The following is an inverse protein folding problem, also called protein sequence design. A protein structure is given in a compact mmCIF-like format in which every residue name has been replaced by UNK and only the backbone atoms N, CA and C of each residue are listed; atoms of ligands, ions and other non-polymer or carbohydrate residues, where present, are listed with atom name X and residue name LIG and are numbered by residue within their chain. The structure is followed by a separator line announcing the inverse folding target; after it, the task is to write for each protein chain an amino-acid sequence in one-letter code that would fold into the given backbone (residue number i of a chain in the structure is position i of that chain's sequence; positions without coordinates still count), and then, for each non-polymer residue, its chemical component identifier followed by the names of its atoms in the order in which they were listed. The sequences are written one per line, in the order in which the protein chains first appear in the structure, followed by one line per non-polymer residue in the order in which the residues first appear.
data_IF_233147341054
#
_entry.id   IF_233147341054
#
_cell.length_a   1.000
_cell.length_b   1.000
_cell.length_c   1.000
_cell.angle_alpha   90.00
_cell.angle_beta   90.00
_cell.angle_gamma   90.00
#
_symmetry.space_group_name_H-M   'P 1'
#
loop_
_entity.id
_entity.type
_entity.pdbx_description
1 polymer ?
#
# COMPACT_ATOMS: atom_id res chain seq x y z
N UNK A 1 2.80 -22.44 -19.89
CA UNK A 1 3.44 -21.14 -19.31
C UNK A 1 3.17 -19.85 -19.17
N UNK A 2 3.26 -19.05 -17.70
CA UNK A 2 2.70 -17.95 -17.51
C UNK A 2 2.64 -17.32 -18.71
N UNK A 3 1.93 -15.49 -18.66
CA UNK A 3 2.70 -14.95 -19.33
C UNK A 3 3.60 -13.98 -18.66
N UNK A 4 4.19 -13.73 -18.67
CA UNK A 4 5.59 -12.42 -18.19
C UNK A 4 5.46 -10.88 -18.45
N UNK A 5 5.21 -10.39 -17.93
CA UNK A 5 5.11 -8.69 -17.80
C UNK A 5 6.58 -8.00 -16.79
N UNK A 6 6.92 -6.92 -17.59
CA UNK A 6 7.88 -6.28 -16.49
C UNK A 6 7.11 -5.49 -15.40
N UNK A 7 7.87 -6.01 -14.47
CA UNK A 7 7.40 -5.17 -12.95
C UNK A 7 7.42 -3.51 -13.40
N UNK A 8 8.16 -3.05 -14.15
CA UNK A 8 7.98 -1.41 -14.28
C UNK A 8 6.31 -0.93 -15.51
N UNK A 9 5.80 -2.00 -15.73
CA UNK A 9 4.62 -1.94 -16.07
C UNK A 9 3.66 -1.36 -15.11
N UNK A 10 3.56 -2.75 -13.90
CA UNK A 10 2.31 -2.09 -12.86
C UNK A 10 3.35 -0.98 -11.97
N UNK A 11 4.43 -0.72 -11.97
CA UNK A 11 4.42 0.38 -11.31
C UNK A 11 4.53 2.09 -12.09
N UNK A 12 4.27 1.89 -13.78
CA UNK A 12 3.95 2.61 -13.97
C UNK A 12 2.64 2.97 -13.86
N UNK A 13 1.11 2.17 -13.96
CA UNK A 13 0.03 1.89 -13.86
C UNK A 13 -0.21 2.41 -12.42
N UNK A 14 0.60 1.81 -11.81
CA UNK A 14 -0.16 2.77 -10.42
C UNK A 14 0.21 3.85 -10.21
N UNK A 15 1.62 4.59 -10.68
CA UNK A 15 1.82 5.95 -10.68
C UNK A 15 0.60 6.53 -11.19
N UNK A 16 0.39 5.94 -12.59
CA UNK A 16 -0.40 7.08 -13.34
C UNK A 16 -1.64 7.38 -12.60
N UNK A 17 -2.21 6.06 -11.99
CA UNK A 17 -3.58 5.85 -11.41
C UNK A 17 -3.63 6.64 -10.19
N UNK A 18 -2.67 6.86 -9.58
CA UNK A 18 -2.53 8.35 -8.33
C UNK A 18 -2.61 9.86 -8.74
N UNK A 19 -1.55 9.42 -9.59
CA UNK A 19 -1.77 11.29 -9.97
C UNK A 19 -2.98 11.86 -11.27
N UNK A 20 -4.01 10.81 -11.95
CA UNK A 20 -4.83 10.80 -12.64
C UNK A 20 -6.13 11.17 -11.27
N UNK A 21 -5.84 10.33 -9.93
CA UNK A 21 -6.88 10.69 -8.86
C UNK A 21 -6.68 11.99 -8.39
N UNK A 22 -5.45 12.44 -7.94
CA UNK A 22 -4.95 13.41 -7.28
C UNK A 22 -4.51 14.75 -7.74
N UNK A 23 -4.22 14.24 -9.19
CA UNK A 23 -4.72 16.07 -10.05
C UNK A 23 -5.67 15.78 -10.69
N UNK A 24 -6.43 15.13 -11.56
CA UNK A 24 -7.30 15.26 -12.31
C UNK A 24 -8.58 15.13 -11.79
N UNK A 25 -9.29 14.26 -11.12
CA UNK A 25 -10.55 13.36 -10.20
C UNK A 25 -10.70 14.13 -9.36
N UNK A 26 -9.88 14.03 -8.74
CA UNK A 26 -10.19 14.82 -6.88
C UNK A 26 -9.15 15.93 -6.80
N UNK A 27 -9.00 16.41 -7.65
CA UNK A 27 -7.55 17.71 -7.12
C UNK A 27 -7.98 18.54 -5.60
N UNK A 28 -8.96 18.91 -5.67
CA UNK A 28 -8.98 19.41 -4.69
C UNK A 28 -9.71 18.69 -3.08
N UNK A 29 -9.77 17.66 -3.31
CA UNK A 29 -10.82 16.52 -2.27
C UNK A 29 -9.66 15.64 -2.12
N UNK A 30 -8.14 15.35 -1.65
CA UNK A 30 -7.35 14.62 -1.26
C UNK A 30 -7.89 12.87 -0.86
N UNK A 31 -8.75 13.53 0.51
CA UNK A 31 -8.93 12.54 1.08
C UNK A 31 -9.97 11.65 0.24
N UNK A 32 -10.99 12.08 -0.72
CA UNK A 32 -11.91 11.59 -1.43
C UNK A 32 -11.22 10.33 -3.01
N UNK A 33 -9.58 11.30 -3.27
CA UNK A 33 -8.82 10.45 -4.56
C UNK A 33 -7.85 9.55 -3.38
N UNK A 34 -7.69 9.46 -2.14
CA UNK A 34 -7.36 8.61 -1.18
C UNK A 34 -8.04 7.23 -1.18
N UNK A 35 -9.79 7.33 -0.89
CA UNK A 35 -10.55 6.31 -0.32
C UNK A 35 -10.73 5.76 -1.92
N UNK A 36 -10.80 6.14 -3.01
CA UNK A 36 -11.13 5.98 -4.25
C UNK A 36 -9.76 4.52 -4.90
N UNK A 37 -8.51 5.11 -4.14
CA UNK A 37 -7.85 4.28 -4.48
C UNK A 37 -7.40 2.99 -4.30
N UNK A 38 -7.72 3.32 -2.93
CA UNK A 38 -8.12 2.30 -1.33
C UNK A 38 -9.14 1.41 -2.33
N UNK A 39 -10.31 1.93 -2.83
CA UNK A 39 -11.56 0.78 -2.98
C UNK A 39 -10.99 0.13 -4.02
N UNK A 40 -10.30 0.39 -5.27
CA UNK A 40 -9.46 -0.18 -6.35
C UNK A 40 -9.20 -1.06 -5.83
N UNK A 41 -8.12 -1.11 -4.78
CA UNK A 41 -6.72 -1.77 -4.31
C UNK A 41 -7.18 -2.88 -3.36
N UNK A 42 -8.93 -2.79 -3.28
CA UNK A 42 -9.50 -3.38 -2.42
C UNK A 42 -10.36 -4.87 -3.22
N UNK A 43 -10.95 -4.60 -4.18
CA UNK A 43 -11.21 -5.06 -5.66
C UNK A 43 -10.05 -6.13 -6.10
N UNK A 44 -9.15 -5.59 -6.20
CA UNK A 44 -7.64 -6.45 -6.58
C UNK A 44 -7.69 -7.43 -5.40
N UNK A 45 -7.10 -6.76 -4.01
CA UNK A 45 -6.69 -8.15 -3.27
C UNK A 45 -8.14 -8.75 -2.82
N UNK A 46 -9.74 -8.82 -2.96
CA UNK A 46 -10.40 -9.71 -2.77
C UNK A 46 -10.35 -10.66 -3.64
N UNK A 47 -10.60 -10.45 -4.90
CA UNK A 47 -9.69 -11.69 -6.34
C UNK A 47 -8.44 -12.43 -6.39
N UNK A 48 -7.31 -11.38 -5.83
CA UNK A 48 -6.77 -12.00 -5.50
C UNK A 48 -6.37 -13.43 -4.72
N UNK A 49 -7.14 -12.60 -3.68
CA UNK A 49 -6.92 -13.95 -2.50
C UNK A 49 -7.74 -15.00 -2.74
N UNK A 50 -9.08 -14.91 -3.07
CA UNK A 50 -9.91 -16.35 -3.79
C UNK A 50 -8.89 -17.15 -4.47
N UNK A 51 -8.10 -16.47 -5.68
CA UNK A 51 -6.91 -17.35 -6.83
C UNK A 51 -5.87 -17.93 -5.67
N UNK A 52 -5.33 -17.23 -4.70
CA UNK A 52 -4.37 -17.94 -3.96
C UNK A 52 -4.71 -18.65 -3.14
N UNK A 53 -5.83 -18.50 -2.47
CA UNK A 53 -6.03 -19.99 -1.92
C UNK A 53 -7.19 -20.94 -1.66
N UNK A 54 -7.25 -20.82 -3.45
CA UNK A 54 -8.08 -21.95 -4.20
C UNK A 54 -7.90 -23.59 -3.52
N UNK A 55 -6.59 -24.06 -3.28
CA UNK A 55 -6.62 -24.72 -3.24
C UNK A 55 -5.70 -25.47 -1.57
N UNK A 56 -6.14 -23.94 -0.63
CA UNK A 56 -5.86 -24.26 0.70
C UNK A 56 -6.60 -24.34 1.65
N UNK A 57 -6.48 -25.38 2.83
CA UNK A 57 -7.23 -25.40 3.67
C UNK A 57 -7.30 -24.47 4.35
N UNK A 58 -8.75 -23.63 4.95
CA UNK A 58 -8.78 -22.73 5.52
C UNK A 58 -8.26 -22.24 6.77
N UNK A 59 -8.40 -20.78 6.64
CA UNK A 59 -7.15 -20.24 7.96
C UNK A 59 -8.48 -21.31 9.84
N UNK A 60 -7.33 -20.98 10.46
CA UNK A 60 -7.47 -21.40 11.88
C UNK A 60 -7.98 -20.44 12.38
N UNK A 61 -7.17 -19.17 12.70
CA UNK A 61 -7.10 -17.91 13.15
C UNK A 61 -6.92 -16.83 12.15
N UNK A 62 -6.47 -15.63 13.10
CA UNK A 62 -6.75 -14.67 12.53
C UNK A 62 -4.80 -14.52 11.69
N UNK A 63 -4.16 -15.03 12.99
CA UNK A 63 -2.72 -15.02 12.91
C UNK A 63 -1.85 -15.85 11.43
N UNK A 64 -2.81 -16.80 11.65
CA UNK A 64 -2.67 -17.54 9.99
C UNK A 64 -2.44 -16.96 8.73
N UNK A 65 -3.89 -16.61 8.75
CA UNK A 65 -3.89 -15.95 7.48
C UNK A 65 -3.07 -14.53 7.35
N UNK A 66 -2.70 -13.56 8.35
CA UNK A 66 -1.75 -12.59 8.23
C UNK A 66 -0.61 -12.88 7.86
N UNK A 67 0.19 -14.72 8.23
CA UNK A 67 1.55 -15.29 8.00
C UNK A 67 0.92 -15.33 6.58
N UNK A 68 0.05 -16.02 5.95
CA UNK A 68 -0.38 -16.34 4.38
C UNK A 68 -0.09 -14.84 3.99
N UNK A 69 -0.57 -13.90 4.50
CA UNK A 69 -0.54 -12.04 3.33
C UNK A 69 0.71 -11.66 3.51
N UNK A 70 2.01 -12.25 4.95
CA UNK A 70 3.17 -11.55 4.65
C UNK A 70 4.10 -12.79 3.95
N UNK A 71 3.54 -13.82 3.65
CA UNK A 71 4.22 -14.77 3.02
C UNK A 71 3.72 -14.72 1.62
N UNK A 72 3.13 -15.67 1.37
CA UNK A 72 2.41 -16.77 -0.08
C UNK A 72 2.00 -14.99 -0.82
N UNK A 73 1.00 -14.42 -0.35
CA UNK A 73 0.21 -13.68 -0.77
C UNK A 73 1.19 -12.20 -1.14
N UNK A 74 2.26 -11.82 -0.44
CA UNK A 74 3.18 -10.49 -0.68
C UNK A 74 4.19 -11.49 -1.81
N UNK A 75 4.63 -12.32 -1.68
CA UNK A 75 5.36 -13.52 -2.80
C UNK A 75 4.99 -13.36 -3.95
N UNK A 76 3.71 -13.69 -3.90
CA UNK A 76 3.12 -13.69 -5.66
C UNK A 76 3.11 -12.22 -5.95
N UNK A 77 2.52 -11.32 -5.56
CA UNK A 77 2.77 -9.59 -5.48
C UNK A 77 3.88 -9.33 -6.36
N UNK A 78 5.23 -9.17 -4.84
CA UNK A 78 6.33 -8.61 -5.30
C UNK A 78 7.96 -9.20 -5.21
N UNK A 79 7.18 -10.80 -5.59
CA UNK A 79 8.27 -11.73 -5.32
C UNK A 79 9.49 -11.73 -3.90
N UNK A 80 9.00 -10.89 -3.02
CA UNK A 80 9.45 -11.34 -1.70
C UNK A 80 8.29 -11.11 -0.93
N UNK A 81 9.19 -11.17 0.50
CA UNK A 81 7.92 -11.42 2.24
C UNK A 81 8.33 -10.01 2.43
N UNK A 82 7.20 -10.06 3.36
CA UNK A 82 7.13 -9.17 4.18
C UNK A 82 8.44 -9.01 5.05
N UNK A 83 9.07 -7.84 5.51
CA UNK A 83 10.00 -8.37 6.64
C UNK A 83 10.09 -8.08 7.89
N UNK A 84 9.51 -7.59 8.34
CA UNK A 84 8.86 -7.81 9.85
C UNK A 84 7.83 -7.70 9.87
N UNK A 85 6.76 -8.89 11.02
CA UNK A 85 5.74 -9.32 11.44
C UNK A 85 5.31 -8.93 13.13
N UNK A 86 4.88 -7.34 13.50
CA UNK A 86 4.58 -7.63 14.96
C UNK A 86 3.31 -7.75 15.01
N UNK A 87 2.92 -8.09 16.68
CA UNK A 87 1.28 -8.21 16.80
C UNK A 87 1.19 -7.60 18.25
N UNK A 88 0.00 -6.98 18.92
CA UNK A 88 -0.37 -6.80 20.54
C UNK A 88 -0.70 -7.83 20.72
N UNK A 89 -1.01 -9.06 19.88
CA UNK A 89 -1.85 -9.99 20.68
C UNK A 89 -3.47 -9.72 20.80
N UNK A 90 -3.78 -8.07 19.97
CA UNK A 90 -5.16 -8.11 20.61
C UNK A 90 -5.91 -7.27 19.39
N UNK A 91 -5.35 -7.61 18.28
CA UNK A 91 -6.44 -7.75 16.89
C UNK A 91 -5.54 -6.35 16.29
N UNK A 92 -4.46 -5.75 16.42
CA UNK A 92 -3.30 -5.22 15.87
C UNK A 92 -2.41 -5.98 14.99
N UNK A 93 -1.77 -6.00 14.00
CA UNK A 93 -0.74 -6.27 13.35
C UNK A 93 -0.04 -4.94 12.38
N UNK A 94 1.39 -5.44 12.46
CA UNK A 94 2.52 -4.31 12.04
C UNK A 94 3.11 -4.98 10.74
N UNK A 95 2.90 -4.96 9.75
CA UNK A 95 3.53 -5.32 8.58
C UNK A 95 4.62 -4.50 7.93
N UNK A 96 5.96 -4.42 8.20
CA UNK A 96 7.38 -3.77 7.66
C UNK A 96 7.89 -4.68 6.67
N UNK A 97 7.92 -3.65 5.51
CA UNK A 97 8.43 -4.00 4.22
C UNK A 97 9.30 -2.62 4.09
N UNK A 98 10.92 -3.36 4.19
CA UNK A 98 12.53 -2.68 4.19
C UNK A 98 12.42 -1.72 3.01
N UNK A 99 12.16 -2.65 1.53
CA UNK A 99 12.40 -2.01 0.16
C UNK A 99 10.90 -2.57 -0.67
N UNK A 100 10.41 -1.28 0.16
CA UNK A 100 8.97 -1.75 -0.45
C UNK A 100 9.18 -1.30 -2.48
N UNK A 101 8.31 -2.05 -3.41
CA UNK A 101 8.99 -1.52 -5.21
C UNK A 101 8.25 -0.55 -5.34
N UNK A 102 7.38 0.06 -4.91
CA UNK A 102 6.59 1.25 -4.96
C UNK A 102 7.04 2.49 -5.04
N UNK A 103 7.94 2.08 -3.83
CA UNK A 103 8.40 3.55 -3.30
C UNK A 103 9.72 3.83 -3.63
N UNK A 104 10.17 2.11 -4.25
CA UNK A 104 12.02 2.81 -4.62
C UNK A 104 12.71 3.48 -5.64
N UNK A 105 11.48 3.66 -6.62
CA UNK A 105 11.73 4.64 -7.38
C UNK A 105 11.02 6.44 -7.03
N UNK A 106 10.78 6.60 -5.91
CA UNK A 106 10.36 7.88 -5.11
C UNK A 106 11.53 8.82 -5.11
N UNK A 107 11.38 9.59 -5.25
CA UNK A 107 12.90 10.43 -5.20
C UNK A 107 12.05 11.58 -4.08
N UNK A 108 12.29 11.44 -2.82
CA UNK A 108 12.02 12.93 -2.44
C UNK A 108 13.30 14.00 -1.96
N UNK A 109 13.06 14.91 -2.61
CA UNK A 109 14.26 16.53 -2.26
C UNK A 109 14.35 16.73 -1.28
N UNK A 110 15.88 16.27 -0.14
CA UNK A 110 16.00 16.89 0.43
C UNK A 110 15.92 18.50 0.99
N UNK A 111 16.19 18.91 0.28
CA UNK A 111 16.17 20.49 0.36
C UNK A 111 15.44 21.59 0.71
N UNK A 112 13.99 20.84 1.27
CA UNK A 112 13.25 21.86 2.00
C UNK A 112 12.73 21.32 3.37
N UNK A 113 14.02 20.92 4.52
CA UNK A 113 14.08 21.32 6.18
C UNK A 113 15.13 22.28 6.10
N UNK A 114 15.49 23.25 5.11
CA UNK A 114 16.45 24.68 5.41
C UNK A 114 16.12 25.67 4.72
N UNK A 115 15.01 26.45 4.31
CA UNK A 115 15.25 27.73 4.14
C UNK A 115 14.53 28.76 4.42
N UNK A 116 15.11 29.86 5.52
CA UNK A 116 14.12 30.95 5.92
C UNK A 116 13.04 31.38 4.54
N UNK A 117 12.19 31.99 5.32
CA UNK A 117 11.12 33.28 3.92
C UNK A 117 11.47 33.82 3.22
N UNK A 118 11.86 33.50 2.10
CA UNK A 118 11.54 35.30 1.19
C UNK A 118 10.78 34.51 -0.29
N UNK A 119 10.14 35.49 -0.45
CA UNK A 119 8.50 35.29 -1.44
C UNK A 119 9.15 35.16 -2.80
N UNK A 120 8.87 34.33 -3.43
CA UNK A 120 9.02 33.97 -4.87
C UNK A 120 8.61 33.03 -5.77
N UNK A 121 7.56 32.47 -5.50
CA UNK A 121 6.41 31.09 -6.29
C UNK A 121 7.28 30.08 -6.37
N UNK A 122 7.64 29.41 -5.56
CA UNK A 122 7.43 27.63 -6.18
C UNK A 122 6.25 26.62 -5.21
N UNK A 123 5.56 26.90 -4.64
CA UNK A 123 4.70 26.29 -3.67
C UNK A 123 3.88 25.26 -3.65
N UNK A 124 3.82 25.09 -4.88
CA UNK A 124 2.75 23.56 -5.30
C UNK A 124 3.45 22.44 -6.14
N UNK A 125 4.52 22.12 -5.71
CA UNK A 125 5.52 20.64 -6.12
C UNK A 125 6.52 20.19 -4.86
N UNK A 126 6.70 21.25 -3.93
CA UNK A 126 7.13 20.62 -2.64
C UNK A 126 6.44 19.59 -1.65
N UNK A 127 5.57 20.16 -1.17
CA UNK A 127 3.93 19.49 -0.49
C UNK A 127 3.40 18.03 -1.25
N UNK A 128 3.66 18.17 -3.14
CA UNK A 128 2.55 17.12 -3.54
C UNK A 128 3.68 16.01 -3.38
N UNK A 129 4.70 16.18 -3.56
CA UNK A 129 5.93 14.90 -3.55
C UNK A 129 5.54 13.94 -2.42
N UNK A 130 5.86 14.75 -1.09
CA UNK A 130 5.27 13.63 -0.04
C UNK A 130 4.17 13.51 -0.07
N UNK A 131 2.95 14.40 -0.50
CA UNK A 131 1.47 13.97 -0.35
C UNK A 131 1.04 12.46 -1.31
N UNK A 132 1.86 13.17 -2.56
CA UNK A 132 1.51 11.75 -3.94
C UNK A 132 2.49 10.35 -3.20
N UNK A 133 3.55 10.12 -2.53
CA UNK A 133 4.04 9.53 -2.20
C UNK A 133 3.21 8.79 -0.80
N UNK A 134 2.46 9.69 -0.39
CA UNK A 134 1.72 8.65 0.87
C UNK A 134 0.27 8.44 0.34
N UNK A 135 -0.19 8.84 -0.90
CA UNK A 135 -0.97 8.66 -1.91
C UNK A 135 -0.91 6.73 -2.58
N UNK A 136 0.49 6.47 -3.01
CA UNK A 136 0.76 5.48 -3.56
C UNK A 136 0.28 4.31 -2.63
N UNK A 137 0.89 4.60 -1.50
CA UNK A 137 0.37 3.60 -0.02
C UNK A 137 -1.04 2.86 0.05
N UNK A 138 -2.15 4.10 -0.44
CA UNK A 138 -3.36 3.65 -0.10
C UNK A 138 -3.98 2.38 -1.26
N UNK A 139 -3.25 1.95 -1.69
CA UNK A 139 -3.45 0.95 -3.02
C UNK A 139 -3.29 -0.01 -2.30
N UNK A 140 -1.99 -0.68 -2.22
CA UNK A 140 -1.56 -1.97 -1.49
C UNK A 140 -2.20 -1.55 -0.05
N UNK A 141 -2.50 -0.50 0.92
CA UNK A 141 -3.86 -0.93 2.18
C UNK A 141 -5.04 -1.66 1.58
N UNK A 142 -5.40 -0.86 0.20
CA UNK A 142 -6.86 -1.65 0.01
C UNK A 142 -6.47 -3.22 -0.76
N UNK A 143 -5.73 -3.60 -1.08
CA UNK A 143 -4.81 -4.72 -1.75
C UNK A 143 -5.01 -5.65 -0.09
N UNK A 144 -4.27 -5.52 1.16
CA UNK A 144 -4.30 -6.12 2.16
C UNK A 144 -5.76 -6.19 2.75
N UNK A 145 -6.25 -5.33 2.79
CA UNK A 145 -7.94 -5.17 3.19
C UNK A 145 -8.45 -6.12 2.30
N UNK A 146 -8.93 -5.85 1.07
CA UNK A 146 -9.30 -6.72 0.40
C UNK A 146 -9.13 -7.97 0.59
N UNK A 147 -8.16 -8.75 0.48
CA UNK A 147 -7.77 -10.15 0.52
C UNK A 147 -8.28 -10.46 2.24
N UNK A 148 -8.07 -9.66 3.27
CA UNK A 148 -8.24 -10.34 4.83
C UNK A 148 -9.80 -10.17 4.52
N UNK A 149 -10.33 -9.03 3.97
CA UNK A 149 -12.43 -9.22 4.13
C UNK A 149 -12.37 -10.74 3.58
N UNK A 150 -12.14 -11.04 2.22
CA UNK A 150 -12.45 -12.04 1.55
C UNK A 150 -12.43 -13.36 2.45
N UNK A 151 -10.95 -13.41 3.04
CA UNK A 151 -10.93 -14.55 3.87
C UNK A 151 -11.64 -14.48 5.23
N UNK A 152 -12.68 -13.39 5.75
CA UNK A 152 -13.47 -13.41 6.42
C UNK A 152 -12.90 -12.80 7.55
N UNK A 153 -11.49 -12.04 7.49
CA UNK A 153 -11.13 -10.98 8.62
C UNK A 153 -11.66 -9.34 8.15
N UNK A 154 -12.42 -9.24 8.57
CA UNK A 154 -13.03 -7.54 8.53
C UNK A 154 -11.67 -6.41 9.24
N UNK A 155 -10.91 -5.80 8.48
CA UNK A 155 -10.65 -5.43 9.64
C UNK A 155 -10.00 -3.52 8.81
N UNK A 156 -8.99 -3.06 9.53
CA UNK A 156 -8.84 -1.49 8.86
C UNK A 156 -7.65 -1.87 8.65
N UNK A 157 -6.87 -1.12 7.44
CA UNK A 157 -5.20 -0.84 7.27
C UNK A 157 -5.22 0.49 6.51
N UNK A 158 -4.19 1.01 7.41
CA UNK A 158 -3.25 2.14 7.19
C UNK A 158 -2.05 1.58 6.92
N UNK A 159 -1.17 2.71 6.27
CA UNK A 159 0.34 2.63 6.33
C UNK A 159 0.88 3.53 6.60
N UNK A 160 2.72 3.53 6.99
CA UNK A 160 3.09 4.73 7.25
C UNK A 160 4.50 4.69 6.33
N UNK A 161 5.11 5.43 6.24
CA UNK A 161 6.68 5.88 5.60
C UNK A 161 7.67 6.14 7.09
N UNK A 162 8.37 5.73 7.20
CA UNK A 162 9.12 5.70 8.06
C UNK A 162 10.56 6.30 7.76
N UNK A 163 11.02 4.99 6.43
CA UNK A 163 12.18 6.36 6.38
C UNK A 163 12.27 5.60 4.40
N UNK A 164 11.86 6.24 3.43
CA UNK A 164 12.25 5.56 2.15
C UNK A 164 13.42 5.01 2.03
N UNK A 165 13.34 3.27 1.20
CA UNK A 165 11.96 2.81 0.73
C UNK A 165 11.38 2.24 1.44
N UNK A 166 11.56 1.62 2.77
CA UNK A 166 10.77 1.36 4.10
C UNK A 166 9.29 1.92 4.53
N UNK A 167 8.25 1.10 4.70
CA UNK A 167 7.04 1.31 4.91
C UNK A 167 6.49 0.22 5.65
N UNK A 168 5.32 0.66 7.10
CA UNK A 168 4.73 -0.50 7.53
C UNK A 168 3.35 -0.18 7.20
N UNK A 169 2.65 -1.14 7.21
CA UNK A 169 1.10 -1.45 7.20
C UNK A 169 0.58 -2.18 8.50
N UNK A 170 -0.76 -1.20 9.10
CA UNK A 170 -1.11 -1.36 10.46
C UNK A 170 -2.25 -2.04 10.05
N UNK A 171 -2.75 -3.34 10.47
CA UNK A 171 -3.55 -3.64 10.46
C UNK A 171 -4.77 -3.54 11.72
N UNK A 172 -5.82 -3.47 11.72
CA UNK A 172 -6.98 -3.13 12.99
C UNK A 172 -7.53 -4.30 12.29
N UNK A 173 -8.26 -5.41 13.41
CA UNK A 173 -9.06 -6.26 13.60
C UNK A 173 -10.21 -5.64 13.39
N UNK A 174 -11.54 -5.45 13.40
CA UNK A 174 -12.66 -5.45 13.49
C UNK A 174 -13.19 -6.28 14.43
N UNK A 175 -13.56 -5.85 15.60
CA UNK A 175 -14.21 -6.95 16.29
C UNK A 175 -15.98 -6.79 16.43
#
# INVERSE_FOLDING_TARGET
MGREVAGSCLDGVVMEMVSAYCGRFYAAKPELAAGRIEAIGFQVGHQLSERYTMDRPRFTDHLEAIKFICKDFWSELFKKQIDNLKTNHRGTFVLQDNCFPWLTHVSLDPSMESTDATESDPALLGDTAAQTTSMLLYFPCGIIRGALTNLGIPCAVSADMSNLPACSFVVRIKT
#
